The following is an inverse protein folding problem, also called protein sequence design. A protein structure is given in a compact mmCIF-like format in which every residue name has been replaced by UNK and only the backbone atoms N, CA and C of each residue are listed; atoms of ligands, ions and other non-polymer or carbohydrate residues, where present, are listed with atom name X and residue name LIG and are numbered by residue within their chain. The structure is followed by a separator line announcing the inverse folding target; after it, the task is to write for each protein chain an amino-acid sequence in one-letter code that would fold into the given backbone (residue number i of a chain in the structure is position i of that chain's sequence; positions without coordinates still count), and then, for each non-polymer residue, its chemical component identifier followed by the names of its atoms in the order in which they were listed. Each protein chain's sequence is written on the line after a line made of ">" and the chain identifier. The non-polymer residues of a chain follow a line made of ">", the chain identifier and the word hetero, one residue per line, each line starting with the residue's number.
data_IF_729328184182
#
_entry.id   IF_729328184182
#
_cell.length_a   1.000
_cell.length_b   1.000
_cell.length_c   1.000
_cell.angle_alpha   90.00
_cell.angle_beta   90.00
_cell.angle_gamma   90.00
#
_symmetry.space_group_name_H-M   'P 1'
#
loop_
_entity.id
_entity.type
_entity.pdbx_description
1 polymer ?
#
# COMPACT_ATOMS: atom_id res chain seq x y z
N UNK A 1 -40.07 34.58 -5.14
CA UNK A 1 -39.71 33.45 -5.55
C UNK A 1 -39.14 32.65 -4.62
N UNK A 2 -39.66 31.75 -3.37
CA UNK A 2 -39.27 31.02 -2.32
C UNK A 2 -38.12 30.05 -2.71
N UNK A 3 -36.63 29.74 -2.53
CA UNK A 3 -36.18 29.14 -3.01
C UNK A 3 -36.20 27.99 -1.60
N UNK A 4 -37.06 27.19 -1.47
CA UNK A 4 -37.22 25.90 -0.89
C UNK A 4 -35.74 25.37 -0.92
N UNK A 5 -34.66 25.19 0.03
CA UNK A 5 -33.42 24.27 -0.16
C UNK A 5 -33.98 23.21 0.80
N UNK A 6 -34.32 22.21 0.14
CA UNK A 6 -34.27 20.74 0.83
C UNK A 6 -32.60 20.34 1.27
N UNK A 7 -32.13 20.45 2.38
CA UNK A 7 -30.94 20.05 2.56
C UNK A 7 -31.39 18.44 1.94
N UNK A 8 -29.95 17.86 1.49
CA UNK A 8 -30.47 16.24 0.78
C UNK A 8 -30.11 15.21 2.35
N UNK A 9 -29.88 16.06 3.17
CA UNK A 9 -29.96 14.73 4.45
C UNK A 9 -30.61 15.91 5.75
N UNK A 10 -31.51 15.22 6.25
CA UNK A 10 -31.80 15.75 7.67
C UNK A 10 -30.29 15.81 8.57
N UNK A 11 -30.57 16.58 9.84
CA UNK A 11 -29.57 17.12 10.74
C UNK A 11 -29.01 15.73 11.11
N UNK A 12 -30.03 15.06 11.73
CA UNK A 12 -29.67 13.40 12.11
C UNK A 12 -28.78 13.12 11.90
N UNK A 13 -29.06 12.27 10.51
CA UNK A 13 -28.12 12.37 9.09
C UNK A 13 -26.53 12.24 9.28
N UNK A 14 -26.27 14.11 8.96
CA UNK A 14 -25.10 14.49 9.48
C UNK A 14 -24.88 14.47 10.48
N UNK A 15 -25.13 14.33 11.96
CA UNK A 15 -25.07 14.24 13.39
C UNK A 15 -24.16 12.51 12.90
N UNK A 16 -25.42 11.48 12.81
CA UNK A 16 -24.92 10.22 12.51
C UNK A 16 -23.73 9.60 11.68
N UNK A 17 -23.10 10.63 10.69
CA UNK A 17 -21.80 10.46 9.53
C UNK A 17 -21.05 11.21 10.36
N UNK A 18 -20.94 12.33 11.12
CA UNK A 18 -19.69 12.86 12.14
C UNK A 18 -19.39 12.22 13.53
N UNK A 19 -20.76 11.73 13.83
CA UNK A 19 -20.54 10.66 14.54
C UNK A 19 -19.32 9.35 14.58
N UNK A 20 -19.77 8.69 13.26
CA UNK A 20 -19.13 7.77 13.14
C UNK A 20 -17.75 7.95 12.28
N UNK A 21 -17.48 9.31 11.71
CA UNK A 21 -16.14 9.48 11.27
C UNK A 21 -15.61 10.01 12.40
N UNK A 22 -15.85 10.23 13.59
CA UNK A 22 -15.45 10.51 14.70
C UNK A 22 -14.65 9.18 15.34
N UNK A 23 -15.74 8.56 15.56
CA UNK A 23 -15.78 6.93 16.16
C UNK A 23 -14.42 6.35 15.41
N UNK A 24 -14.40 6.57 14.07
CA UNK A 24 -13.33 5.49 12.83
C UNK A 24 -12.58 5.97 13.66
N UNK A 25 -12.34 7.47 13.75
CA UNK A 25 -10.81 8.16 13.71
C UNK A 25 -10.24 7.99 15.41
N UNK A 26 -11.06 8.33 16.09
CA UNK A 26 -10.77 7.73 17.81
C UNK A 26 -9.66 6.23 17.36
N UNK A 27 -10.85 5.33 16.73
CA UNK A 27 -10.74 3.38 16.71
C UNK A 27 -9.21 3.55 15.89
N UNK A 28 -9.05 4.39 14.92
CA UNK A 28 -8.00 3.99 13.89
C UNK A 28 -6.57 4.46 14.85
N UNK A 29 -6.79 5.71 15.17
CA UNK A 29 -5.95 6.81 15.76
C UNK A 29 -5.46 5.58 17.14
N UNK A 30 -5.94 4.95 17.95
CA UNK A 30 -5.96 4.25 19.25
C UNK A 30 -5.23 2.71 18.65
N UNK A 31 -5.87 2.47 18.04
CA UNK A 31 -5.32 1.41 17.44
C UNK A 31 -3.97 1.20 16.79
N UNK A 32 -3.61 2.48 16.33
CA UNK A 32 -2.13 2.97 15.52
C UNK A 32 -1.09 2.66 16.93
N UNK A 33 -1.63 3.89 18.02
CA UNK A 33 -1.04 4.11 19.09
C UNK A 33 -0.32 2.93 19.20
N UNK A 34 -1.37 1.87 20.07
CA UNK A 34 -0.95 0.47 20.31
C UNK A 34 0.06 -0.08 19.09
N UNK A 35 -0.20 0.02 18.26
CA UNK A 35 0.73 -0.71 17.51
C UNK A 35 2.26 -0.56 17.10
N UNK A 36 2.39 0.71 17.33
CA UNK A 36 3.46 1.32 17.38
C UNK A 36 4.26 0.97 18.68
N UNK A 37 3.28 1.10 20.08
CA UNK A 37 4.06 0.68 21.03
C UNK A 37 4.37 -0.50 21.08
N UNK A 38 3.85 -1.39 20.44
CA UNK A 38 4.36 -2.95 20.49
C UNK A 38 5.39 -3.23 19.81
N UNK A 39 5.47 -2.13 18.98
CA UNK A 39 6.77 -2.81 17.91
C UNK A 39 7.64 -2.01 18.76
N UNK A 40 7.99 -1.15 20.02
CA UNK A 40 8.58 -0.61 20.26
C UNK A 40 8.86 0.94 20.49
N UNK A 41 8.09 1.80 19.38
CA UNK A 41 8.35 2.78 19.12
C UNK A 41 7.55 3.91 19.85
N UNK A 42 7.68 5.16 19.74
CA UNK A 42 7.01 6.12 20.66
C UNK A 42 5.14 5.66 19.93
N UNK A 43 3.87 5.46 20.82
CA UNK A 43 2.95 5.66 20.22
C UNK A 43 2.33 7.39 19.54
N UNK A 44 3.19 7.97 19.72
CA UNK A 44 3.04 9.72 19.25
C UNK A 44 3.62 9.76 17.76
N UNK A 45 4.32 8.16 17.58
CA UNK A 45 4.77 8.65 16.09
C UNK A 45 3.87 8.05 14.85
N UNK A 46 2.75 6.90 15.51
CA UNK A 46 2.11 6.36 14.17
C UNK A 46 0.98 7.32 13.53
N UNK A 47 0.35 8.08 14.21
CA UNK A 47 -0.49 8.85 13.24
C UNK A 47 0.67 10.07 12.92
N UNK A 48 1.47 10.71 12.46
CA UNK A 48 2.33 11.20 11.91
C UNK A 48 2.54 10.89 10.91
N UNK A 49 3.36 9.39 11.17
CA UNK A 49 4.16 8.49 9.81
C UNK A 49 2.41 7.68 8.95
N UNK A 50 1.62 7.34 9.56
CA UNK A 50 0.47 7.12 8.59
C UNK A 50 0.34 8.36 7.71
N UNK A 51 0.13 9.47 8.28
CA UNK A 51 -0.16 10.88 7.04
C UNK A 51 0.81 11.39 6.48
N UNK A 52 1.92 10.97 6.72
CA UNK A 52 3.07 11.03 5.80
C UNK A 52 3.19 10.23 4.62
N UNK A 53 2.73 8.68 5.00
CA UNK A 53 2.68 7.94 3.92
C UNK A 53 1.12 7.77 3.17
N UNK A 54 0.15 8.74 3.36
CA UNK A 54 -0.79 9.31 2.77
C UNK A 54 -0.33 10.45 1.78
N UNK A 55 0.76 11.54 2.58
CA UNK A 55 0.29 12.30 1.91
C UNK A 55 1.83 12.25 0.77
N UNK A 56 2.58 11.13 1.22
CA UNK A 56 3.90 10.77 0.52
C UNK A 56 3.13 10.25 -0.64
N UNK A 57 2.47 9.16 -0.99
CA UNK A 57 1.32 8.33 -1.92
C UNK A 57 1.38 9.64 -3.17
N UNK A 58 0.85 10.37 -3.09
CA UNK A 58 0.89 11.32 -4.12
C UNK A 58 2.07 11.33 -4.86
N UNK A 59 3.08 11.42 -3.86
CA UNK A 59 4.48 11.43 -4.39
C UNK A 59 5.30 10.32 -5.40
N UNK A 60 5.55 10.25 -7.49
CA UNK A 60 6.09 9.18 -6.94
C UNK A 60 7.10 9.96 -8.19
N UNK A 61 8.89 9.11 -7.80
CA UNK A 61 10.23 9.41 -8.23
C UNK A 61 10.22 8.48 -8.82
N UNK A 62 10.18 9.11 -10.26
CA UNK A 62 10.77 8.16 -11.24
C UNK A 62 11.94 7.66 -11.33
N UNK A 63 12.39 6.43 -11.60
CA UNK A 63 13.81 5.64 -11.39
C UNK A 63 14.06 5.04 -12.94
N UNK A 64 12.95 4.82 -13.74
CA UNK A 64 13.47 4.08 -15.38
C UNK A 64 12.69 4.44 -16.19
N UNK A 65 12.71 4.72 -17.17
CA UNK A 65 11.78 4.03 -18.66
C UNK A 65 12.20 3.67 -19.51
N UNK A 66 11.07 2.87 -19.41
CA UNK A 66 11.41 1.26 -20.50
C UNK A 66 10.87 1.38 -21.84
N UNK A 67 10.95 1.83 -22.85
CA UNK A 67 10.14 1.75 -24.30
C UNK A 67 10.04 0.06 -24.77
N UNK A 68 8.41 0.56 -24.89
CA UNK A 68 8.23 -1.31 -25.44
C UNK A 68 7.90 -0.41 -26.86
N UNK A 69 8.02 -1.55 -28.27
CA UNK A 69 7.59 -1.44 -29.43
C UNK A 69 6.18 -2.32 -29.39
N UNK A 70 5.62 -2.75 -28.22
CA UNK A 70 4.81 -3.97 -28.91
C UNK A 70 3.28 -2.66 -28.61
N UNK A 71 2.73 -3.36 -29.53
CA UNK A 71 1.17 -2.25 -30.08
C UNK A 71 0.37 -2.63 -29.03
N UNK A 72 0.44 -1.65 -28.05
CA UNK A 72 -0.72 -1.20 -26.90
C UNK A 72 -2.34 -0.60 -27.34
N UNK A 73 -3.46 -1.30 -27.53
CA UNK A 73 -4.57 -1.04 -27.78
C UNK A 73 -4.89 0.03 -26.51
N UNK A 74 -5.19 1.07 -26.28
CA UNK A 74 -5.90 2.30 -25.93
C UNK A 74 -6.64 3.03 -25.87
N UNK A 75 -7.88 3.43 -25.14
CA UNK A 75 -9.15 3.78 -26.05
C UNK A 75 -9.18 5.66 -25.30
N UNK A 76 -9.25 6.11 -26.32
CA UNK A 76 -9.60 7.63 -26.31
C UNK A 76 -11.42 7.65 -26.68
N UNK A 77 -11.51 8.90 -25.34
CA UNK A 77 -12.82 9.42 -25.29
C UNK A 77 -12.89 10.85 -26.53
N UNK A 78 -13.68 10.61 -27.66
CA UNK A 78 -13.47 11.43 -28.66
C UNK A 78 -15.02 12.16 -28.12
N UNK A 79 -15.35 13.82 -28.25
CA UNK A 79 -16.49 14.19 -28.03
C UNK A 79 -17.02 14.86 -29.65
N UNK A 80 -17.91 14.05 -29.98
CA UNK A 80 -18.35 14.22 -31.28
C UNK A 80 -19.99 15.16 -31.16
N UNK A 81 -20.37 16.22 -31.39
CA UNK A 81 -21.47 16.94 -31.28
C UNK A 81 -22.65 16.89 -29.79
N UNK A 82 -21.48 17.09 -28.89
CA UNK A 82 -21.63 16.72 -27.36
C UNK A 82 -22.32 15.26 -26.89
N UNK A 83 -21.76 14.32 -27.90
CA UNK A 83 -21.78 12.62 -27.81
C UNK A 83 -20.61 12.45 -26.99
N UNK A 84 -20.06 11.50 -25.75
CA UNK A 84 -18.55 10.74 -26.00
C UNK A 84 -18.37 9.61 -26.59
N UNK A 85 -17.77 9.71 -27.07
CA UNK A 85 -17.16 8.05 -28.34
C UNK A 85 -16.09 7.32 -27.56
N UNK A 86 -16.39 6.05 -27.04
CA UNK A 86 -14.77 5.73 -26.83
C UNK A 86 -13.89 5.06 -28.05
N UNK A 87 -12.94 5.28 -28.63
CA UNK A 87 -12.39 5.00 -29.94
C UNK A 87 -11.32 3.82 -29.76
N UNK A 88 -11.01 2.88 -30.13
CA UNK A 88 -9.83 1.92 -29.70
C UNK A 88 -8.52 2.67 -31.25
N UNK A 89 -7.55 3.02 -30.16
CA UNK A 89 -6.49 3.37 -31.22
C UNK A 89 -5.00 2.17 -31.09
N UNK A 90 -4.34 2.05 -31.79
CA UNK A 90 -2.82 1.00 -31.48
C UNK A 90 -2.00 2.18 -31.27
N UNK A 91 -0.95 2.15 -30.28
CA UNK A 91 0.01 2.66 -30.12
C UNK A 91 1.28 2.39 -30.48
N UNK A 92 2.06 2.18 -31.63
CA UNK A 92 2.95 1.50 -31.65
C UNK A 92 3.91 1.30 -30.63
N UNK A 93 4.57 2.66 -30.16
CA UNK A 93 5.60 2.79 -29.11
C UNK A 93 4.90 2.95 -27.69
N UNK A 94 4.92 2.47 -26.62
CA UNK A 94 4.08 2.90 -25.32
C UNK A 94 5.64 2.89 -24.72
N UNK A 95 5.78 3.77 -23.75
CA UNK A 95 6.54 4.17 -22.66
C UNK A 95 6.13 3.96 -21.42
N UNK A 96 6.87 3.05 -20.67
CA UNK A 96 6.58 2.81 -19.00
C UNK A 96 7.53 3.69 -18.31
N UNK A 97 6.71 4.09 -17.44
CA UNK A 97 7.71 4.97 -16.23
C UNK A 97 7.92 3.82 -15.11
N UNK A 98 9.05 3.70 -14.63
CA UNK A 98 9.13 3.03 -13.19
C UNK A 98 9.17 3.65 -12.26
N UNK A 99 8.33 3.85 -11.49
CA UNK A 99 8.55 4.97 -10.64
C UNK A 99 8.80 4.56 -9.39
N UNK A 100 8.95 4.89 -7.79
CA UNK A 100 9.46 4.55 -6.45
C UNK A 100 7.99 5.56 -5.68
N UNK A 101 6.98 4.68 -5.10
CA UNK A 101 6.16 5.68 -4.59
C UNK A 101 6.83 6.40 -3.31
N UNK A 102 6.22 7.84 -2.74
CA UNK A 102 7.26 7.68 -1.46
C UNK A 102 6.68 7.23 -0.18
N UNK A 103 5.09 7.07 0.00
CA UNK A 103 4.45 6.51 1.01
C UNK A 103 4.07 5.28 0.78
N UNK A 104 4.14 4.51 -0.35
CA UNK A 104 3.92 3.15 -0.36
C UNK A 104 5.33 2.45 -0.41
N UNK A 105 6.61 2.90 -0.64
CA UNK A 105 7.30 2.74 -0.87
C UNK A 105 8.70 2.53 0.09
N UNK A 106 8.62 4.18 -0.22
CA UNK A 106 10.23 5.02 0.76
C UNK A 106 10.02 4.55 2.12
N UNK A 107 8.94 5.25 2.49
CA UNK A 107 8.41 5.73 4.64
C UNK A 107 8.29 4.02 4.83
N UNK A 108 7.81 3.13 4.24
CA UNK A 108 7.54 1.52 4.69
C UNK A 108 8.98 0.83 4.72
N UNK A 109 9.91 1.36 3.60
CA UNK A 109 10.99 0.32 3.54
C UNK A 109 12.03 1.39 4.96
N UNK A 110 11.69 2.73 5.19
CA UNK A 110 13.10 3.15 5.66
C UNK A 110 12.27 2.90 7.28
N UNK A 111 11.05 2.36 7.83
CA UNK A 111 10.64 1.84 8.90
C UNK A 111 10.82 0.74 8.98
N UNK A 112 10.64 -0.34 7.98
CA UNK A 112 11.03 -1.49 8.15
C UNK A 112 12.59 -1.55 8.37
N UNK A 113 13.14 -1.32 7.51
CA UNK A 113 15.04 -0.68 7.98
C UNK A 113 15.16 -0.73 9.52
N UNK A 114 14.61 0.74 9.64
CA UNK A 114 15.07 0.91 11.46
C UNK A 114 14.66 -0.56 12.07
N UNK A 115 12.93 -0.80 12.33
CA UNK A 115 13.06 -2.17 12.76
C UNK A 115 14.26 -2.92 12.94
N UNK A 116 14.55 -2.75 11.54
CA UNK A 116 15.47 -4.41 11.39
C UNK A 116 16.82 -4.30 12.04
N UNK A 117 17.18 -2.76 11.95
CA UNK A 117 18.67 -2.46 12.60
C UNK A 117 18.29 -2.63 14.12
N UNK A 118 17.25 -1.85 15.21
CA UNK A 118 16.80 -1.87 16.22
C UNK A 118 17.04 -3.37 17.22
N UNK A 119 16.26 -4.66 16.24
CA UNK A 119 16.48 -5.77 16.62
C UNK A 119 17.76 -6.26 16.63
N UNK A 120 18.58 -6.19 15.80
CA UNK A 120 19.81 -6.60 15.79
C UNK A 120 20.55 -6.06 16.39
N UNK A 121 20.83 -4.63 16.82
CA UNK A 121 21.34 -3.80 17.96
C UNK A 121 21.51 -4.23 19.24
N UNK A 122 19.49 -4.48 19.43
CA UNK A 122 19.79 -5.10 20.88
C UNK A 122 19.75 -6.77 20.98
N UNK A 123 20.60 -6.83 19.81
CA UNK A 123 21.10 -8.40 19.80
C UNK A 123 19.88 -9.74 19.91
N UNK A 124 18.57 -9.26 19.12
CA UNK A 124 17.48 -9.98 18.85
C UNK A 124 17.53 -11.46 18.14
N UNK A 125 18.29 -12.11 17.73
CA UNK A 125 18.72 -12.59 16.88
C UNK A 125 17.72 -13.66 16.53
N UNK A 126 16.93 -14.20 17.63
CA UNK A 126 16.01 -15.15 17.35
C UNK A 126 14.28 -14.44 16.90
N UNK A 127 14.34 -13.33 16.99
CA UNK A 127 13.45 -12.53 16.68
C UNK A 127 13.90 -12.05 14.66
N UNK A 128 15.05 -12.01 15.09
CA UNK A 128 15.47 -11.61 13.28
C UNK A 128 15.39 -13.03 12.72
N UNK A 129 15.41 -14.20 13.28
CA UNK A 129 15.52 -15.31 12.36
C UNK A 129 13.70 -15.52 11.62
N UNK A 130 12.66 -15.25 13.00
CA UNK A 130 11.34 -14.74 12.36
C UNK A 130 10.98 -14.20 11.86
N UNK A 131 11.37 -13.10 12.04
CA UNK A 131 11.34 -11.78 10.95
C UNK A 131 11.41 -12.19 9.50
N UNK A 132 13.08 -12.83 9.24
CA UNK A 132 13.32 -13.57 7.90
C UNK A 132 12.45 -14.78 7.67
N UNK A 133 11.84 -15.65 8.54
CA UNK A 133 10.96 -16.31 8.05
C UNK A 133 9.75 -16.20 7.54
N UNK A 134 9.25 -15.22 8.34
CA UNK A 134 7.39 -14.78 8.07
C UNK A 134 8.09 -14.20 6.91
N UNK A 135 9.60 -13.46 6.67
CA UNK A 135 9.10 -12.46 5.03
C UNK A 135 9.74 -13.50 3.88
N UNK A 136 10.51 -14.35 3.97
CA UNK A 136 10.12 -15.36 2.98
C UNK A 136 9.16 -15.73 2.59
N UNK A 137 8.26 -16.29 3.43
CA UNK A 137 6.62 -16.80 3.50
C UNK A 137 5.78 -15.51 2.93
N UNK A 138 5.76 -14.60 2.90
CA UNK A 138 5.33 -13.21 2.27
C UNK A 138 5.80 -12.96 1.32
N UNK A 139 6.61 -12.89 0.87
CA UNK A 139 7.60 -12.79 -0.44
C UNK A 139 7.40 -14.17 -1.31
N UNK A 140 6.99 -15.52 -1.09
CA UNK A 140 6.78 -16.60 -1.73
C UNK A 140 5.33 -16.22 -1.91
N UNK A 141 4.55 -15.90 -1.03
CA UNK A 141 2.80 -15.76 -1.12
C UNK A 141 2.81 -14.21 -2.23
N UNK A 142 3.62 -13.38 -2.34
CA UNK A 142 3.39 -11.85 -3.10
C UNK A 142 3.99 -12.59 -4.41
N UNK A 143 4.56 -13.28 -4.29
CA UNK A 143 5.28 -13.38 -5.79
C UNK A 143 4.60 -13.83 -6.63
N UNK A 144 3.96 -15.49 -5.76
CA UNK A 144 2.84 -16.29 -6.67
C UNK A 144 1.59 -15.84 -7.30
N UNK A 145 1.05 -14.78 -6.45
CA UNK A 145 -0.46 -14.12 -6.35
C UNK A 145 0.35 -13.05 -7.38
N UNK A 146 1.17 -12.24 -7.79
CA UNK A 146 1.38 -10.59 -8.28
C UNK A 146 1.52 -10.91 -9.97
N UNK A 147 0.58 -10.21 -10.29
CA UNK A 147 0.35 -10.41 -11.72
C UNK A 147 0.52 -8.76 -12.73
N UNK A 148 1.56 -8.90 -14.06
CA UNK A 148 1.95 -7.52 -14.57
C UNK A 148 0.23 -7.56 -15.31
N UNK A 149 -0.12 -6.50 -14.88
CA UNK A 149 -1.61 -5.68 -15.74
C UNK A 149 -1.05 -4.48 -16.80
N UNK A 150 -1.26 -4.40 -17.95
CA UNK A 150 -1.26 -3.87 -18.73
C UNK A 150 -1.73 -2.17 -17.96
N UNK A 151 -1.26 -1.23 -18.39
CA UNK A 151 -1.45 -0.21 -18.09
C UNK A 151 -1.88 0.37 -16.49
N UNK A 152 -1.69 -0.81 -15.30
CA UNK A 152 -1.94 -1.29 -14.20
C UNK A 152 -0.36 -0.75 -13.77
N UNK A 153 0.45 -1.70 -14.16
CA UNK A 153 1.97 -2.05 -13.25
C UNK A 153 1.94 -3.53 -12.71
N UNK A 154 2.11 -3.83 -11.28
CA UNK A 154 2.09 -4.90 -10.86
C UNK A 154 0.72 -5.51 -9.82
N UNK A 155 -0.46 -6.30 -10.26
CA UNK A 155 -1.79 -6.22 -9.57
C UNK A 155 -1.48 -7.05 -8.65
N UNK A 156 -2.30 -7.27 -6.87
CA UNK A 156 -1.84 -8.29 -6.52
C UNK A 156 -3.21 -8.20 -5.65
N UNK A 157 -4.16 -9.26 -5.15
CA UNK A 157 -5.41 -9.10 -4.31
C UNK A 157 -4.38 -8.19 -2.95
N UNK A 158 -5.26 -7.53 -2.70
CA UNK A 158 -4.57 -6.38 -1.76
C UNK A 158 -4.94 -6.86 0.25
N UNK A 159 -5.71 -7.81 0.44
CA UNK A 159 -5.61 -8.20 1.98
C UNK A 159 -5.32 -9.56 1.79
N UNK A 160 -4.64 -9.94 0.71
CA UNK A 160 -4.08 -11.34 0.74
C UNK A 160 -2.43 -11.48 1.86
N UNK A 161 -1.59 -10.28 1.32
CA UNK A 161 -0.79 -10.02 2.34
C UNK A 161 -0.55 -9.65 3.82
N UNK A 162 -1.01 -9.12 3.80
CA UNK A 162 -1.81 -8.38 5.40
C UNK A 162 -2.12 -9.64 6.06
N UNK A 163 -2.75 -10.44 5.34
CA UNK A 163 -3.63 -11.10 5.91
C UNK A 163 -2.47 -12.69 6.51
N UNK A 164 -1.74 -12.51 5.18
CA UNK A 164 -0.44 -13.57 5.64
C UNK A 164 0.37 -13.72 6.31
N UNK A 165 0.61 -11.93 6.43
CA UNK A 165 1.93 -11.56 7.39
C UNK A 165 1.21 -11.57 8.76
N UNK A 166 -0.07 -11.36 9.15
CA UNK A 166 -0.42 -11.37 10.42
C UNK A 166 -0.43 -12.68 10.80
N UNK A 167 -0.83 -13.25 10.01
CA UNK A 167 -1.46 -14.67 10.22
C UNK A 167 0.03 -15.79 10.47
N UNK A 168 0.85 -15.29 10.06
CA UNK A 168 2.47 -15.84 9.89
C UNK A 168 3.21 -15.01 10.91
N UNK A 169 3.10 -14.14 11.31
CA UNK A 169 3.73 -13.46 12.75
C UNK A 169 3.06 -13.92 13.82
N UNK A 170 1.87 -13.87 13.69
CA UNK A 170 0.83 -14.58 15.63
C UNK A 170 1.19 -15.93 15.39
N UNK A 171 1.86 -17.23 14.14
CA UNK A 171 1.85 -17.93 15.11
C UNK A 171 3.29 -18.34 15.33
N UNK A 172 4.02 -17.57 14.99
CA UNK A 172 5.49 -17.81 15.01
C UNK A 172 5.69 -16.55 16.38
N UNK A 173 5.23 -16.04 16.35
CA UNK A 173 5.39 -15.19 17.75
C UNK A 173 4.42 -14.53 18.39
N UNK A 174 3.96 -14.61 18.73
CA UNK A 174 2.21 -14.39 18.95
C UNK A 174 2.36 -12.66 19.60
N UNK A 175 4.05 -12.23 20.63
CA UNK A 175 4.07 -11.32 21.54
C UNK A 175 4.68 -10.09 20.59
N UNK A 176 5.53 -10.48 19.57
CA UNK A 176 6.32 -9.98 18.61
C UNK A 176 5.43 -9.96 17.55
N UNK A 177 4.36 -10.57 17.04
CA UNK A 177 3.78 -10.50 15.84
C UNK A 177 3.35 -8.97 14.95
N UNK A 178 3.42 -7.85 15.64
CA UNK A 178 3.09 -6.56 15.13
C UNK A 178 4.18 -6.03 14.03
N UNK A 179 5.66 -6.22 14.92
CA UNK A 179 7.31 -6.15 14.28
C UNK A 179 7.24 -6.91 13.21
N UNK A 180 7.10 -8.54 13.56
CA UNK A 180 7.38 -9.46 12.49
C UNK A 180 6.36 -8.92 11.39
N UNK A 181 4.96 -8.99 11.80
CA UNK A 181 3.71 -8.82 10.32
C UNK A 181 4.56 -7.44 9.84
N UNK A 182 4.49 -5.82 10.63
CA UNK A 182 5.35 -5.04 9.53
C UNK A 182 6.28 -5.04 8.83
N UNK A 183 7.81 -5.86 9.38
CA UNK A 183 8.26 -5.41 8.61
C UNK A 183 8.33 -6.86 7.26
N UNK A 184 7.55 -8.10 7.59
CA UNK A 184 7.47 -9.42 6.37
C UNK A 184 6.20 -8.54 5.61
N UNK A 185 5.33 -7.99 5.65
CA UNK A 185 4.35 -7.57 5.23
C UNK A 185 5.08 -6.37 4.14
N UNK A 186 5.32 -5.61 4.78
CA UNK A 186 5.84 -4.47 3.88
C UNK A 186 7.53 -4.87 2.50
N UNK A 187 8.22 -5.00 3.13
CA UNK A 187 9.43 -5.91 2.86
C UNK A 187 9.08 -7.22 1.74
N UNK A 188 8.45 -7.67 2.15
CA UNK A 188 7.78 -9.13 1.82
C UNK A 188 7.11 -9.04 0.44
N UNK A 189 6.26 -7.86 0.32
CA UNK A 189 5.73 -7.54 -0.52
C UNK A 189 5.79 -6.72 -2.01
N UNK A 190 6.97 -6.16 -1.16
CA UNK A 190 8.00 -5.27 -2.05
C UNK A 190 8.96 -6.05 -3.03
N UNK A 191 9.32 -6.93 -2.34
CA UNK A 191 10.13 -8.12 -2.87
C UNK A 191 9.67 -9.16 -4.09
N UNK A 192 8.21 -9.95 -3.26
CA UNK A 192 7.91 -10.65 -4.00
C UNK A 192 7.06 -10.04 -5.25
N UNK A 193 6.33 -9.16 -4.79
CA UNK A 193 5.38 -8.57 -5.90
C UNK A 193 6.39 -7.67 -6.73
N UNK A 194 6.84 -6.53 -6.22
CA UNK A 194 7.27 -5.66 -7.22
C UNK A 194 9.15 -6.07 -8.08
N UNK A 195 9.41 -6.34 -6.56
CA UNK A 195 11.37 -6.61 -7.59
C UNK A 195 11.29 -7.86 -8.35
N UNK A 196 10.88 -8.98 -7.46
CA UNK A 196 10.82 -10.44 -8.44
C UNK A 196 9.91 -10.24 -9.69
N UNK A 197 9.30 -9.39 -10.12
CA UNK A 197 8.31 -9.31 -11.52
C UNK A 197 9.04 -8.39 -12.41
N UNK A 198 9.80 -7.29 -12.14
CA UNK A 198 10.22 -6.25 -12.62
C UNK A 198 10.61 -6.52 -14.02
N UNK A 199 11.54 -7.37 -14.09
CA UNK A 199 11.77 -8.23 -15.75
C UNK A 199 10.47 -8.75 -16.48
N UNK A 200 9.25 -8.42 -15.70
CA UNK A 200 8.17 -8.60 -16.46
C UNK A 200 7.40 -7.85 -16.83
N UNK A 201 7.89 -6.18 -16.82
CA UNK A 201 7.34 -5.13 -17.39
C UNK A 201 8.18 -4.63 -18.78
N UNK A 202 6.93 -4.44 -19.43
CA UNK A 202 7.45 -4.23 -20.84
C UNK A 202 8.34 -3.26 -21.38
#
# INVERSE_FOLDING_TARGET
>A
MDRYLHPPAHGAFLLTYLMMFFFMTLFFGHSMAIAFAKMGLSPYLGLPIYALSLAGSMINIPIKRVVSRRPIVRTRVVSFMGIRYVIPYVEEVSETVIAVNVGGAVIPVLLSSYLLYRVVAHGQYVLLGQILLALAVVTAISKLLARPVPGLGIAMPAFVPPITAALTAALLNFRYAPIIAYVSGTLGVLIGADLMNLHRIP
#
